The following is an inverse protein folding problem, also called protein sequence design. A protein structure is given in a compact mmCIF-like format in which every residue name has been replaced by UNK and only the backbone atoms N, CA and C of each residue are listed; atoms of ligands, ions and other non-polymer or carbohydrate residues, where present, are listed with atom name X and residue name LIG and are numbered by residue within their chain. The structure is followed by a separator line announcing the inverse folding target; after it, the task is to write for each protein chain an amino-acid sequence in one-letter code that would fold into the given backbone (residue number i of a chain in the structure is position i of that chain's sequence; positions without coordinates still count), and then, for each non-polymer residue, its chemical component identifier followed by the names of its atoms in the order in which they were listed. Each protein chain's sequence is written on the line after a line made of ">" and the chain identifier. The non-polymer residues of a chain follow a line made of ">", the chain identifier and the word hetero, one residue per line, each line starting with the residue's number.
data_IF_401097894991
#
_entry.id   IF_401097894991
#
_cell.length_a   1.000
_cell.length_b   1.000
_cell.length_c   1.000
_cell.angle_alpha   90.00
_cell.angle_beta   90.00
_cell.angle_gamma   90.00
#
_symmetry.space_group_name_H-M   'P 1'
#
loop_
_entity.id
_entity.type
_entity.pdbx_description
1 polymer ?
#
# COMPACT_ATOMS: atom_id res chain seq x y z
N UNK A 1 -99.81 -22.88 -14.79
CA UNK A 1 -99.47 -21.24 -15.96
C UNK A 1 -98.86 -20.25 -15.37
N UNK A 2 -98.26 -19.73 -15.92
CA UNK A 2 -97.79 -18.52 -16.09
C UNK A 2 -96.77 -17.67 -14.53
N UNK A 3 -96.10 -17.15 -14.31
CA UNK A 3 -95.04 -16.45 -15.00
C UNK A 3 -94.67 -16.43 -13.62
N UNK A 4 -92.88 -15.73 -13.97
CA UNK A 4 -92.07 -14.42 -13.58
C UNK A 4 -92.08 -13.65 -12.87
N UNK A 5 -91.40 -12.60 -12.07
CA UNK A 5 -90.04 -12.45 -12.51
C UNK A 5 -89.94 -11.37 -11.03
N UNK A 6 -88.33 -11.67 -10.83
CA UNK A 6 -87.76 -10.35 -10.38
C UNK A 6 -87.72 -9.62 -9.08
N UNK A 7 -86.71 -9.03 -7.73
CA UNK A 7 -85.56 -8.70 -8.05
C UNK A 7 -84.41 -8.28 -7.03
N UNK A 8 -83.04 -8.47 -7.25
CA UNK A 8 -82.28 -7.77 -6.24
C UNK A 8 -82.04 -7.25 -4.89
N UNK A 9 -81.10 -7.35 -4.30
CA UNK A 9 -79.60 -7.76 -4.07
C UNK A 9 -79.43 -6.87 -2.87
N UNK A 10 -78.06 -7.54 -2.12
CA UNK A 10 -77.09 -7.25 -1.45
C UNK A 10 -77.09 -6.95 -0.01
N UNK A 11 -76.96 -7.52 0.94
CA UNK A 11 -76.14 -7.20 2.29
C UNK A 11 -75.33 -8.32 2.88
N UNK A 12 -74.37 -7.87 2.84
CA UNK A 12 -72.98 -8.85 2.60
C UNK A 12 -72.69 -9.20 4.62
N UNK A 13 -72.64 -10.18 4.81
CA UNK A 13 -72.80 -11.06 6.47
C UNK A 13 -71.50 -10.29 7.02
N UNK A 14 -72.27 -10.32 8.28
CA UNK A 14 -71.37 -10.27 10.00
C UNK A 14 -71.10 -11.08 10.61
N UNK A 15 -69.27 -11.19 10.83
CA UNK A 15 -69.25 -11.93 11.86
C UNK A 15 -68.62 -12.97 12.24
N UNK A 16 -67.52 -13.99 12.76
CA UNK A 16 -66.40 -13.58 13.22
C UNK A 16 -65.21 -14.57 13.79
N UNK A 17 -64.21 -14.23 14.10
CA UNK A 17 -62.99 -15.02 14.47
C UNK A 17 -61.71 -15.14 13.75
N UNK A 18 -60.77 -15.09 14.53
CA UNK A 18 -59.56 -15.48 14.79
C UNK A 18 -58.40 -15.05 13.11
N UNK A 19 -57.38 -14.11 13.50
CA UNK A 19 -56.61 -14.03 14.83
C UNK A 19 -55.62 -12.72 14.35
N UNK A 20 -55.22 -12.17 15.54
CA UNK A 20 -54.41 -10.79 14.58
C UNK A 20 -52.79 -11.76 14.09
N UNK A 21 -52.43 -11.69 12.82
CA UNK A 21 -51.06 -12.30 12.48
C UNK A 21 -49.75 -11.28 12.98
N UNK A 22 -49.42 -11.64 14.06
CA UNK A 22 -48.16 -11.69 14.50
C UNK A 22 -46.86 -12.51 14.12
N UNK A 23 -46.55 -11.87 12.52
CA UNK A 23 -45.40 -12.26 12.11
C UNK A 23 -44.39 -12.28 12.94
N UNK A 24 -43.75 -13.04 13.88
CA UNK A 24 -42.31 -13.01 14.25
C UNK A 24 -41.69 -13.57 13.40
N UNK A 25 -40.40 -12.60 12.95
CA UNK A 25 -39.80 -12.56 12.43
C UNK A 25 -38.96 -13.55 13.62
N UNK A 26 -38.08 -15.01 13.23
CA UNK A 26 -37.49 -15.26 14.14
C UNK A 26 -36.29 -14.33 13.69
N UNK A 27 -35.37 -14.14 15.12
CA UNK A 27 -34.35 -13.80 15.26
C UNK A 27 -33.23 -14.28 14.30
N UNK A 28 -32.73 -13.32 13.72
CA UNK A 28 -32.22 -13.74 12.34
C UNK A 28 -30.84 -14.60 13.01
N UNK A 29 -30.53 -15.54 12.42
CA UNK A 29 -29.44 -17.13 12.37
C UNK A 29 -27.81 -16.05 12.41
N UNK A 30 -27.49 -16.28 13.97
CA UNK A 30 -26.23 -15.79 14.33
C UNK A 30 -25.48 -17.05 13.28
N UNK A 31 -24.94 -16.14 12.19
CA UNK A 31 -23.63 -16.65 11.27
C UNK A 31 -22.49 -16.14 11.57
N UNK A 32 -21.44 -17.13 12.35
CA UNK A 32 -20.06 -16.78 12.77
C UNK A 32 -19.12 -17.53 11.21
N UNK A 33 -18.85 -16.33 10.74
CA UNK A 33 -17.43 -16.71 10.04
C UNK A 33 -15.80 -16.73 10.51
N UNK A 34 -15.05 -17.74 10.11
CA UNK A 34 -13.64 -17.46 10.46
C UNK A 34 -13.27 -17.01 9.51
N UNK A 35 -12.17 -15.95 9.88
CA UNK A 35 -10.93 -15.26 8.98
C UNK A 35 -9.71 -15.82 9.80
N UNK A 36 -8.64 -16.43 8.43
CA UNK A 36 -7.25 -16.69 9.04
C UNK A 36 -6.59 -16.15 8.21
N UNK A 37 -5.36 -15.12 8.57
CA UNK A 37 -4.30 -14.53 7.44
C UNK A 37 -2.99 -15.32 8.44
N UNK A 38 -2.01 -15.67 7.52
CA UNK A 38 -0.41 -16.10 7.57
C UNK A 38 -0.04 -14.51 6.65
N UNK A 39 1.44 -14.52 7.37
CA UNK A 39 2.36 -13.73 7.26
C UNK A 39 3.81 -14.51 6.88
N UNK A 40 4.07 -14.21 5.62
CA UNK A 40 5.72 -14.56 5.76
C UNK A 40 6.51 -13.52 5.35
N UNK A 41 7.81 -13.26 5.65
CA UNK A 41 9.11 -12.42 5.58
C UNK A 41 9.01 -12.43 3.67
N UNK A 42 9.23 -11.04 3.57
CA UNK A 42 9.20 -10.67 2.02
C UNK A 42 10.78 -10.56 1.66
N UNK A 43 10.92 -11.59 0.87
CA UNK A 43 12.18 -11.88 0.23
C UNK A 43 12.73 -11.29 -1.05
N UNK A 44 12.21 -10.06 -1.36
CA UNK A 44 12.14 -9.52 -2.99
C UNK A 44 13.02 -8.43 -2.34
N UNK A 45 13.72 -7.16 -3.14
CA UNK A 45 14.36 -6.27 -3.01
C UNK A 45 13.76 -5.39 -2.53
N UNK A 46 13.56 -4.38 -2.02
CA UNK A 46 12.80 -3.17 -1.73
C UNK A 46 13.54 -1.67 -2.28
N UNK A 47 13.08 -1.01 -2.97
CA UNK A 47 13.35 0.02 -3.78
C UNK A 47 13.89 1.16 -2.67
N UNK A 48 14.74 1.91 -3.27
CA UNK A 48 15.30 2.93 -2.50
C UNK A 48 14.01 4.27 -2.44
N UNK A 49 14.03 5.13 -1.22
CA UNK A 49 13.12 6.44 -1.00
C UNK A 49 14.25 7.51 -0.98
N UNK A 50 13.66 8.34 -1.03
CA UNK A 50 14.10 9.45 -0.50
C UNK A 50 14.20 9.37 1.04
N UNK A 51 15.22 10.13 1.75
CA UNK A 51 15.68 9.70 3.27
C UNK A 51 15.44 10.74 3.35
N UNK A 52 14.69 12.06 3.24
CA UNK A 52 13.99 13.31 3.21
C UNK A 52 12.29 13.37 3.30
N UNK A 53 12.36 12.76 2.47
CA UNK A 53 10.04 12.39 1.98
C UNK A 53 10.38 11.10 1.29
N UNK A 54 10.46 10.16 2.72
CA UNK A 54 9.65 8.65 1.75
C UNK A 54 8.33 8.28 1.22
N UNK A 55 7.53 9.10 0.84
CA UNK A 55 6.39 8.67 -0.02
C UNK A 55 6.65 8.19 -1.13
N UNK A 56 8.06 7.80 -1.71
CA UNK A 56 8.12 6.89 -2.80
C UNK A 56 9.01 6.68 -3.47
N UNK A 57 9.31 5.91 -4.38
CA UNK A 57 10.50 4.93 -4.36
C UNK A 57 11.33 5.84 -5.68
N UNK A 58 12.52 6.39 -4.94
CA UNK A 58 13.85 6.54 -6.33
C UNK A 58 14.42 6.31 -7.02
N UNK A 59 15.12 6.75 -8.02
CA UNK A 59 16.14 5.70 -8.74
C UNK A 59 17.62 6.64 -8.47
N UNK A 60 18.05 6.13 -7.54
CA UNK A 60 19.79 6.87 -7.56
C UNK A 60 20.75 6.92 -8.11
N UNK A 61 21.05 7.90 -9.08
CA UNK A 61 22.14 8.03 -9.70
C UNK A 61 23.41 8.64 -9.37
N UNK A 62 24.49 6.95 -9.37
CA UNK A 62 25.51 7.17 -8.82
C UNK A 62 26.40 7.79 -9.49
N UNK A 63 27.57 8.91 -8.62
CA UNK A 63 28.32 9.65 -9.59
C UNK A 63 29.75 9.29 -9.88
N UNK A 64 30.02 7.99 -9.55
CA UNK A 64 31.19 7.26 -9.92
C UNK A 64 30.97 5.98 -11.14
N UNK A 65 29.94 5.65 -11.00
CA UNK A 65 29.53 4.74 -12.25
C UNK A 65 28.18 5.64 -13.09
N UNK A 66 28.30 5.28 -14.37
CA UNK A 66 27.54 5.71 -15.12
C UNK A 66 26.19 4.68 -15.79
N UNK A 67 26.35 3.40 -15.26
CA UNK A 67 25.49 2.33 -15.10
C UNK A 67 24.39 2.13 -14.14
N UNK A 68 24.69 2.78 -13.36
CA UNK A 68 23.96 3.51 -12.20
C UNK A 68 24.72 2.69 -10.65
N UNK A 69 23.99 2.74 -9.64
CA UNK A 69 24.76 2.10 -8.38
C UNK A 69 24.26 0.71 -8.59
N UNK A 70 25.21 -0.45 -7.70
CA UNK A 70 24.43 -1.76 -7.64
C UNK A 70 23.11 -1.83 -6.99
N UNK A 71 21.87 -2.80 -7.20
CA UNK A 71 21.10 -2.96 -6.73
C UNK A 71 20.80 -3.54 -5.37
N UNK A 72 19.86 -3.32 -4.75
CA UNK A 72 19.69 -3.80 -3.37
C UNK A 72 19.73 -4.90 -3.15
N UNK A 73 20.55 -5.53 -2.06
CA UNK A 73 20.24 -7.04 -1.44
C UNK A 73 18.68 -7.68 -1.52
N UNK A 74 18.90 -9.13 -1.55
CA UNK A 74 17.58 -9.67 -1.90
C UNK A 74 17.25 -10.21 -0.26
N UNK A 75 16.26 -10.27 0.00
CA UNK A 75 15.78 -11.14 1.70
C UNK A 75 15.23 -10.07 2.72
N UNK A 76 14.72 -10.56 3.53
CA UNK A 76 13.90 -9.82 4.62
C UNK A 76 14.57 -8.92 5.51
N UNK A 77 15.90 -8.55 5.43
CA UNK A 77 16.66 -7.67 6.03
C UNK A 77 17.81 -7.46 4.33
N UNK A 78 17.72 -6.43 4.10
CA UNK A 78 18.23 -6.17 3.00
C UNK A 78 18.54 -4.76 3.23
N UNK A 79 20.36 -4.65 2.12
CA UNK A 79 20.68 -3.27 2.10
C UNK A 79 19.97 -2.56 1.13
N UNK A 80 18.66 -1.60 0.67
CA UNK A 80 18.56 -0.97 -0.04
C UNK A 80 19.09 -0.40 -1.06
N UNK A 81 19.94 0.83 -0.57
CA UNK A 81 20.82 1.08 -1.09
C UNK A 81 22.62 2.05 -0.45
N UNK A 82 23.19 1.76 -1.20
CA UNK A 82 23.94 2.59 -0.31
C UNK A 82 25.01 3.82 -1.45
N UNK A 83 25.02 5.39 -1.02
CA UNK A 83 25.70 6.26 -1.54
C UNK A 83 27.02 5.98 -1.67
N UNK A 84 27.67 5.96 -3.33
CA UNK A 84 28.75 6.04 -3.85
C UNK A 84 29.26 7.50 -3.03
N UNK A 85 30.81 7.39 -2.79
CA UNK A 85 31.08 9.16 -2.14
C UNK A 85 31.60 9.77 -2.96
N UNK A 86 31.29 10.98 -3.89
CA UNK A 86 32.24 11.55 -4.64
C UNK A 86 32.87 13.15 -3.86
N UNK A 87 34.00 12.78 -4.25
CA UNK A 87 34.66 14.34 -3.23
C UNK A 87 35.12 15.64 -4.47
N UNK A 88 35.31 14.51 -5.40
CA UNK A 88 35.91 15.55 -6.92
C UNK A 88 37.13 15.32 -6.63
N UNK A 89 37.68 16.25 -8.10
CA UNK A 89 39.39 16.93 -7.75
C UNK A 89 40.36 17.82 -6.51
N UNK A 90 41.10 17.28 -6.54
CA UNK A 90 41.51 18.18 -5.31
C UNK A 90 42.98 18.21 -5.10
N UNK A 91 43.75 19.48 -5.30
CA UNK A 91 45.14 19.83 -5.14
C UNK A 91 45.62 19.13 -3.68
N UNK A 92 46.72 18.53 -4.12
CA UNK A 92 47.89 17.61 -2.93
C UNK A 92 48.60 18.81 -2.45
N UNK A 93 48.32 18.93 -1.08
CA UNK A 93 48.14 19.76 0.10
C UNK A 93 49.67 19.38 1.34
N UNK A 94 50.43 19.45 1.74
CA UNK A 94 51.11 19.77 3.15
C UNK A 94 50.44 20.06 4.39
N UNK A 95 49.10 20.73 4.53
CA UNK A 95 48.49 21.22 5.40
C UNK A 95 47.30 20.42 5.87
N UNK A 96 47.06 20.35 6.69
CA UNK A 96 45.62 19.44 6.95
C UNK A 96 44.37 20.31 5.91
N UNK A 97 43.30 19.18 5.66
CA UNK A 97 42.06 20.01 4.45
C UNK A 97 40.93 19.29 5.22
N UNK A 98 39.73 19.58 4.83
CA UNK A 98 38.19 19.10 4.85
C UNK A 98 38.00 18.95 3.65
N UNK A 99 37.59 17.79 3.23
CA UNK A 99 36.92 17.63 2.01
C UNK A 99 34.98 16.77 1.98
N UNK A 100 34.25 17.66 1.43
CA UNK A 100 33.11 17.55 1.65
C UNK A 100 32.74 16.52 0.03
N UNK A 101 31.86 15.65 0.46
CA UNK A 101 31.33 14.67 -0.68
C UNK A 101 30.22 15.88 -1.12
N UNK A 102 29.80 15.06 -2.57
CA UNK A 102 28.88 15.78 -3.12
C UNK A 102 27.57 15.53 -3.07
N UNK A 103 26.42 15.88 -3.21
CA UNK A 103 25.05 15.65 -2.45
C UNK A 103 24.53 14.11 -3.46
N UNK A 104 23.59 13.68 -2.68
CA UNK A 104 23.53 11.99 -3.94
C UNK A 104 22.40 12.71 -4.41
N UNK A 105 22.12 12.66 -5.96
CA UNK A 105 21.41 12.87 -6.77
C UNK A 105 20.39 11.62 -7.14
N UNK A 106 19.05 12.15 -7.32
CA UNK A 106 18.02 11.11 -7.65
C UNK A 106 16.92 11.06 -8.71
N UNK A 107 16.09 10.41 -9.22
CA UNK A 107 14.97 10.53 -9.57
C UNK A 107 14.07 9.84 -9.17
N UNK A 108 12.46 10.34 -8.84
CA UNK A 108 11.18 10.12 -8.96
C UNK A 108 11.30 9.14 -9.41
N UNK A 109 10.63 7.69 -9.20
CA UNK A 109 10.07 6.62 -10.31
C UNK A 109 8.65 7.08 -10.49
N UNK A 110 7.95 6.61 -11.79
CA UNK A 110 6.38 6.36 -11.68
C UNK A 110 5.55 5.22 -11.60
N UNK A 111 4.45 5.42 -11.57
CA UNK A 111 3.67 3.98 -11.18
C UNK A 111 3.99 2.97 -11.92
N UNK A 112 5.10 2.98 -13.36
CA UNK A 112 5.20 1.72 -14.09
C UNK A 112 6.84 1.55 -13.44
N UNK A 113 7.22 2.50 -12.51
CA UNK A 113 8.97 1.99 -12.85
C UNK A 113 9.91 3.13 -13.36
N UNK A 114 9.54 4.03 -14.36
CA UNK A 114 10.28 4.37 -14.99
C UNK A 114 10.67 5.64 -14.30
N UNK A 115 11.71 5.83 -14.29
CA UNK A 115 12.64 7.45 -13.51
C UNK A 115 12.26 8.50 -14.47
N UNK A 116 11.71 9.94 -13.78
CA UNK A 116 11.28 10.88 -13.93
C UNK A 116 12.98 11.47 -14.73
N UNK A 117 12.00 12.70 -15.28
CA UNK A 117 13.15 13.68 -16.30
C UNK A 117 14.05 14.55 -15.45
N UNK A 118 13.24 14.93 -13.85
CA UNK A 118 13.86 15.73 -12.96
C UNK A 118 14.70 15.02 -12.16
N UNK A 119 15.76 15.89 -12.20
CA UNK A 119 16.84 15.24 -10.47
C UNK A 119 16.61 15.72 -9.50
N UNK A 120 16.63 15.80 -8.57
CA UNK A 120 16.62 15.53 -7.12
C UNK A 120 17.85 15.42 -7.07
N UNK A 121 18.17 16.41 -5.48
CA UNK A 121 19.13 16.37 -4.50
C UNK A 121 19.00 15.70 -3.01
N UNK A 122 19.52 15.11 -2.65
CA UNK A 122 19.86 15.22 -0.96
C UNK A 122 20.97 14.74 -0.72
N UNK A 123 20.82 14.18 1.32
CA UNK A 123 21.99 13.77 1.29
C UNK A 123 22.67 12.33 1.08
N UNK A 124 23.96 12.35 1.40
CA UNK A 124 24.26 10.72 1.49
C UNK A 124 24.36 9.97 2.31
N UNK A 125 23.43 8.36 2.28
CA UNK A 125 22.73 7.59 2.84
C UNK A 125 23.01 6.20 2.60
N UNK A 126 22.33 6.08 3.62
CA UNK A 126 22.69 3.99 3.32
C UNK A 126 21.08 3.88 4.08
N UNK A 127 20.29 2.96 3.02
CA UNK A 127 19.02 2.32 3.51
C UNK A 127 19.07 1.32 3.72
N UNK A 128 18.44 0.64 4.90
CA UNK A 128 17.91 -0.49 4.95
C UNK A 128 16.56 -1.06 5.45
N UNK A 129 16.20 -2.23 5.04
CA UNK A 129 14.87 -2.59 5.14
C UNK A 129 15.08 -4.03 6.03
N UNK A 130 13.72 -4.16 6.61
CA UNK A 130 13.85 -5.19 7.77
C UNK A 130 11.83 -5.89 7.56
N UNK A 131 11.65 -6.81 6.63
CA UNK A 131 10.77 -7.33 6.79
C UNK A 131 11.19 -8.87 7.46
N UNK A 132 11.87 -8.94 8.26
CA UNK A 132 11.51 -10.58 8.89
C UNK A 132 9.83 -10.89 9.62
N UNK A 133 9.97 -9.71 10.39
CA UNK A 133 8.45 -9.82 11.25
C UNK A 133 8.69 -10.33 12.25
N UNK A 134 10.08 -10.51 13.05
CA UNK A 134 10.15 -10.71 14.19
C UNK A 134 10.02 -10.42 15.65
N UNK A 135 9.70 -9.30 14.82
CA UNK A 135 10.04 -8.00 15.82
C UNK A 135 11.70 -7.93 17.05
N UNK A 136 12.50 -8.87 16.29
CA UNK A 136 13.79 -9.20 17.13
C UNK A 136 14.74 -7.56 16.54
N UNK A 137 13.82 -7.09 16.65
CA UNK A 137 15.15 -5.17 16.34
C UNK A 137 16.31 -5.17 16.99
#
# INVERSE_FOLDING_TARGET
>A
MKKSTKLFMSTIILGALTVPVTTFAADGGVYTSNGVVEFVPNEDPTDPVDPTDPTGPVNPIDPTDPDGPNPGTNGPLSIDYASSLDFGVQKITSKDQTYFAASQKYKTLDAEGNPSTEVKEGPNYVQVTDNRGTEAG
#
